data_IF_748484848388
#
_entry.id   IF_748484848388
#
_cell.length_a   1.000
_cell.length_b   1.000
_cell.length_c   1.000
_cell.angle_alpha   90.00
_cell.angle_beta   90.00
_cell.angle_gamma   90.00
#
_symmetry.space_group_name_H-M   'P 1'
#
loop_
_entity.id
_entity.type
_entity.pdbx_description
1 polymer ?
#
# COMPACT_ATOMS: atom_id res chain seq x y z
N UNK A 1 73.40 26.27 72.53
CA UNK A 1 74.67 25.27 71.88
C UNK A 1 74.87 24.97 70.60
N UNK A 2 75.37 26.00 69.71
CA UNK A 2 76.40 25.97 68.97
C UNK A 2 76.68 24.69 68.32
N UNK A 3 76.72 24.78 66.72
CA UNK A 3 77.63 24.95 65.81
C UNK A 3 77.30 25.04 64.42
N UNK A 4 77.63 26.45 63.95
CA UNK A 4 77.92 26.42 62.47
C UNK A 4 78.97 25.64 61.90
N UNK A 5 78.71 25.02 60.91
CA UNK A 5 79.69 25.02 59.74
C UNK A 5 79.64 25.27 58.15
N UNK A 6 80.68 26.32 57.97
CA UNK A 6 80.45 27.14 56.51
C UNK A 6 80.78 26.15 55.27
N UNK A 7 79.83 26.24 53.93
CA UNK A 7 80.22 27.02 52.58
C UNK A 7 81.87 25.79 52.33
N UNK A 8 81.25 25.81 50.61
CA UNK A 8 81.98 26.64 49.49
C UNK A 8 81.00 26.43 48.53
N UNK A 9 81.16 27.19 47.62
CA UNK A 9 80.39 27.32 46.39
C UNK A 9 81.64 26.92 45.06
N UNK A 10 80.46 26.19 44.51
CA UNK A 10 81.63 25.87 42.49
C UNK A 10 80.64 26.22 41.68
N UNK A 11 81.35 26.93 40.97
CA UNK A 11 80.70 27.84 39.95
C UNK A 11 80.78 27.15 38.59
N UNK A 12 79.87 27.06 37.41
CA UNK A 12 79.44 27.43 35.77
C UNK A 12 79.28 25.74 35.43
N UNK A 13 78.30 26.09 34.35
CA UNK A 13 77.46 25.29 33.21
C UNK A 13 76.97 25.64 32.48
N UNK A 14 76.36 26.87 32.26
CA UNK A 14 75.13 26.75 31.07
C UNK A 14 75.46 25.66 29.85
N UNK A 15 74.34 25.23 29.77
CA UNK A 15 74.28 24.43 28.07
C UNK A 15 72.53 24.67 27.78
N UNK A 16 72.09 25.85 26.89
CA UNK A 16 71.01 25.76 26.47
C UNK A 16 70.61 24.81 25.34
N UNK A 17 70.14 23.40 25.81
CA UNK A 17 69.42 22.84 24.34
C UNK A 17 67.90 21.81 24.61
N UNK A 18 67.58 22.01 25.52
CA UNK A 18 66.18 21.63 25.47
C UNK A 18 64.79 21.95 25.18
N UNK A 19 64.94 23.13 24.11
CA UNK A 19 63.74 24.23 23.66
C UNK A 19 63.14 23.69 22.71
N UNK A 20 63.51 22.86 21.52
CA UNK A 20 62.79 22.79 20.21
C UNK A 20 62.42 21.52 20.43
N UNK A 21 62.23 20.38 21.20
CA UNK A 21 61.69 19.09 21.27
C UNK A 21 60.28 19.09 21.39
N UNK A 22 60.20 19.95 22.43
CA UNK A 22 59.01 20.18 22.78
C UNK A 22 58.07 21.07 22.17
N UNK A 23 57.89 21.32 21.40
CA UNK A 23 57.25 22.36 20.19
C UNK A 23 56.60 21.22 18.79
N UNK A 24 57.88 20.32 18.96
CA UNK A 24 57.02 19.70 17.41
C UNK A 24 56.18 18.41 18.06
N UNK A 25 56.55 17.85 19.36
CA UNK A 25 55.52 16.64 19.76
C UNK A 25 54.21 17.11 19.94
N UNK A 26 53.79 18.50 20.49
CA UNK A 26 52.48 19.85 20.92
C UNK A 26 51.70 19.60 19.02
N UNK A 27 52.58 19.97 18.32
CA UNK A 27 51.79 20.16 16.76
C UNK A 27 51.60 18.67 16.11
N UNK A 28 52.56 17.86 16.81
CA UNK A 28 51.79 16.15 15.86
C UNK A 28 50.63 15.86 16.50
N UNK A 29 50.78 15.84 18.10
CA UNK A 29 49.71 15.60 18.96
C UNK A 29 48.19 16.34 18.45
N UNK A 30 47.95 17.25 17.82
CA UNK A 30 47.34 18.24 17.74
C UNK A 30 46.49 18.27 16.28
N UNK A 31 47.82 17.68 15.55
CA UNK A 31 47.33 17.46 13.86
C UNK A 31 46.54 16.03 14.24
N UNK A 32 46.77 15.44 14.53
CA UNK A 32 46.43 13.55 14.62
C UNK A 32 44.84 13.96 15.84
N UNK A 33 44.68 14.72 16.47
CA UNK A 33 43.10 14.97 16.98
C UNK A 33 42.36 16.03 16.08
N UNK A 34 42.75 16.64 15.36
CA UNK A 34 42.22 17.22 13.99
C UNK A 34 41.56 15.89 13.44
N UNK A 35 42.57 14.96 12.68
CA UNK A 35 42.55 14.32 12.18
C UNK A 35 40.88 13.13 12.52
N UNK A 36 41.54 12.58 13.78
CA UNK A 36 40.64 11.50 14.28
C UNK A 36 39.18 12.76 14.64
N UNK A 37 39.54 13.76 14.48
CA UNK A 37 37.69 14.43 14.63
C UNK A 37 37.69 15.04 13.65
N UNK A 38 38.11 14.65 12.47
CA UNK A 38 37.51 14.83 11.12
C UNK A 38 37.22 13.67 10.44
N UNK A 39 37.47 12.53 11.02
CA UNK A 39 37.13 11.04 10.76
C UNK A 39 35.90 10.74 11.24
N UNK A 40 36.24 10.96 12.68
CA UNK A 40 34.71 10.69 12.85
C UNK A 40 33.52 11.72 12.63
N UNK A 41 33.78 12.97 12.15
CA UNK A 41 32.90 13.91 12.00
C UNK A 41 32.58 12.95 9.92
N UNK A 42 33.54 12.84 9.56
CA UNK A 42 32.89 11.85 7.98
C UNK A 42 32.11 10.86 8.36
N UNK A 43 32.41 9.79 9.50
CA UNK A 43 31.83 8.77 9.58
C UNK A 43 30.13 8.82 10.15
N UNK A 44 30.20 9.75 11.36
CA UNK A 44 29.12 10.56 11.47
C UNK A 44 27.94 11.41 10.38
N UNK A 45 28.69 11.89 9.49
CA UNK A 45 27.76 12.57 8.13
C UNK A 45 27.78 10.72 7.22
N UNK A 46 28.22 9.77 7.04
CA UNK A 46 28.07 8.86 6.60
C UNK A 46 27.24 7.93 7.07
N UNK A 47 26.82 7.96 8.73
CA UNK A 47 25.85 7.24 9.29
C UNK A 47 24.56 8.24 9.05
N UNK A 48 24.65 9.49 8.79
CA UNK A 48 23.25 10.26 9.01
C UNK A 48 23.15 9.92 7.83
N UNK A 49 23.51 9.62 6.31
CA UNK A 49 23.44 9.34 5.37
C UNK A 49 22.30 7.98 4.70
N UNK A 50 22.62 7.38 5.58
CA UNK A 50 21.62 6.20 5.58
C UNK A 50 20.28 6.79 5.47
N UNK A 51 19.76 6.87 4.10
CA UNK A 51 18.22 7.75 3.96
C UNK A 51 17.84 6.62 5.07
N UNK A 52 16.72 7.74 5.52
CA UNK A 52 15.59 7.01 6.55
C UNK A 52 14.48 6.55 5.06
N UNK A 53 14.34 5.29 4.61
CA UNK A 53 13.50 5.10 4.07
C UNK A 53 12.13 5.97 4.08
N UNK A 54 11.66 6.76 3.30
CA UNK A 54 10.80 7.92 3.83
C UNK A 54 9.45 6.47 3.49
N UNK A 55 8.84 6.16 4.81
CA UNK A 55 7.72 5.58 5.70
C UNK A 55 6.76 5.56 4.62
N UNK A 56 6.24 4.41 3.87
CA UNK A 56 5.34 4.47 2.55
C UNK A 56 4.28 5.30 3.01
N UNK A 57 3.62 6.26 2.02
CA UNK A 57 2.31 6.87 2.35
C UNK A 57 1.29 6.42 2.59
N UNK A 58 0.84 4.92 2.20
CA UNK A 58 0.01 3.98 2.43
C UNK A 58 0.33 2.78 2.90
N UNK A 59 -0.46 1.99 3.62
CA UNK A 59 -0.05 0.41 4.10
C UNK A 59 -0.53 -0.29 2.91
N UNK A 60 -1.49 -0.32 2.08
CA UNK A 60 -1.96 -0.44 1.06
C UNK A 60 -1.42 -0.42 -0.05
N UNK A 61 0.12 -1.34 -0.42
CA UNK A 61 1.18 -1.16 -1.79
C UNK A 61 0.33 -0.58 -3.08
N UNK A 62 -0.87 -1.48 -3.18
CA UNK A 62 -1.72 -1.03 -4.64
C UNK A 62 -2.54 0.39 -4.46
N UNK A 63 -2.71 0.98 -3.44
CA UNK A 63 -2.68 2.47 -3.46
C UNK A 63 -1.52 3.16 -3.20
N UNK A 64 -0.57 2.98 -2.77
CA UNK A 64 0.70 3.40 -3.09
C UNK A 64 0.95 3.78 -4.16
N UNK A 65 1.32 2.97 -5.12
CA UNK A 65 1.09 2.82 -6.75
C UNK A 65 0.20 3.76 -7.49
N UNK A 66 -0.84 3.44 -6.95
CA UNK A 66 -2.46 4.24 -7.60
C UNK A 66 -2.26 6.08 -7.38
N UNK A 67 -1.84 6.29 -6.17
CA UNK A 67 -1.46 7.47 -5.69
C UNK A 67 -0.51 8.09 -6.77
N UNK A 68 0.44 7.35 -6.93
CA UNK A 68 1.65 7.66 -8.01
C UNK A 68 0.93 7.87 -9.38
N UNK A 69 -0.10 7.65 -9.40
CA UNK A 69 -0.36 7.46 -10.93
C UNK A 69 0.28 6.47 -11.87
N UNK A 70 1.05 5.59 -10.99
CA UNK A 70 1.83 4.16 -11.60
C UNK A 70 0.52 3.15 -11.68
N UNK A 71 0.51 2.12 -13.16
CA UNK A 71 -0.55 0.99 -12.57
C UNK A 71 0.05 0.11 -11.81
N UNK A 72 -1.39 -1.04 -11.32
CA UNK A 72 -1.10 -2.28 -10.70
C UNK A 72 -1.34 -3.35 -11.28
N UNK A 73 -0.34 -4.29 -11.19
CA UNK A 73 -0.47 -5.48 -11.51
C UNK A 73 -0.94 -6.75 -11.20
N UNK A 74 -1.99 -7.60 -10.80
CA UNK A 74 -2.36 -8.57 -9.97
C UNK A 74 -3.06 -9.40 -10.53
N UNK A 75 -3.59 -10.87 -9.68
CA UNK A 75 -3.47 -11.60 -10.09
C UNK A 75 -5.27 -12.87 -9.42
N UNK A 76 -5.92 -13.41 -9.85
CA UNK A 76 -6.87 -14.12 -8.69
C UNK A 76 -6.36 -15.43 -8.36
N UNK A 77 -7.67 -15.79 -6.62
CA UNK A 77 -7.15 -17.03 -6.68
C UNK A 77 -8.48 -17.72 -6.16
N UNK A 78 -8.90 -19.13 -6.29
CA UNK A 78 -10.07 -19.69 -5.25
C UNK A 78 -9.56 -20.31 -3.99
N UNK A 79 -8.20 -20.48 -4.15
CA UNK A 79 -7.99 -21.56 -3.41
C UNK A 79 -7.23 -20.05 -2.22
N UNK A 80 -7.64 -20.65 -1.18
CA UNK A 80 -7.47 -20.29 -0.03
C UNK A 80 -6.47 -20.66 1.69
N UNK A 81 -6.22 -21.99 0.56
CA UNK A 81 -4.93 -22.96 1.07
C UNK A 81 -3.88 -22.16 2.20
N UNK A 82 -3.46 -22.25 3.01
CA UNK A 82 -2.57 -21.17 3.89
C UNK A 82 -1.38 -21.19 2.71
N UNK A 83 -0.64 -22.81 2.29
CA UNK A 83 0.20 -22.68 1.04
C UNK A 83 -0.06 -21.90 0.01
N UNK A 84 -0.97 -21.79 -0.44
CA UNK A 84 -1.07 -21.27 -1.84
C UNK A 84 -1.04 -19.68 -1.04
N UNK A 85 -1.46 -19.11 -0.37
CA UNK A 85 -1.48 -17.79 0.47
C UNK A 85 -0.09 -17.50 0.83
N UNK A 86 0.73 -17.86 1.45
CA UNK A 86 2.19 -17.96 1.42
C UNK A 86 2.81 -17.82 0.58
N UNK A 87 2.42 -18.75 -0.69
CA UNK A 87 3.15 -18.59 -1.85
C UNK A 87 2.95 -17.17 -3.01
N UNK A 88 0.96 -16.34 -2.82
CA UNK A 88 0.65 -15.54 -3.29
C UNK A 88 1.85 -14.43 -2.35
N UNK A 89 1.80 -14.22 -1.19
CA UNK A 89 2.55 -13.00 -0.50
C UNK A 89 4.14 -12.87 -0.94
N UNK A 90 4.27 -13.45 -1.88
CA UNK A 90 5.82 -13.59 -2.59
C UNK A 90 5.86 -13.37 -3.95
N UNK A 91 4.91 -13.28 -5.04
CA UNK A 91 4.74 -13.63 -6.05
C UNK A 91 4.90 -11.39 -6.53
N UNK A 92 5.50 -11.31 -7.67
CA UNK A 92 5.72 -10.29 -8.22
C UNK A 92 4.91 -9.58 -8.59
N UNK A 93 3.61 -9.76 -7.87
CA UNK A 93 2.46 -8.77 -8.33
C UNK A 93 2.22 -7.51 -7.40
N UNK A 94 1.22 -6.78 -7.41
CA UNK A 94 0.91 -5.61 -6.77
C UNK A 94 -0.85 -5.70 -4.86
N UNK A 95 -0.92 -7.06 -6.03
CA UNK A 95 -2.23 -7.30 -5.54
C UNK A 95 -2.33 -8.37 -6.02
N UNK A 96 -3.72 -9.29 -4.93
CA UNK A 96 -4.33 -10.20 -5.57
C UNK A 96 -5.53 -10.51 -4.92
N UNK A 97 -6.90 -10.97 -5.72
CA UNK A 97 -8.10 -10.94 -5.11
C UNK A 97 -8.27 -12.59 -5.17
N UNK A 98 -9.32 -12.91 -3.94
CA UNK A 98 -9.76 -13.71 -3.44
C UNK A 98 -10.81 -14.27 -4.71
N UNK A 99 -11.05 -15.00 -5.19
CA UNK A 99 -12.70 -14.79 -5.96
C UNK A 99 -13.46 -15.52 -5.26
N UNK A 100 -14.83 -15.34 -4.64
CA UNK A 100 -15.69 -16.16 -4.06
C UNK A 100 -16.92 -16.08 -4.55
N UNK A 101 -17.04 -14.97 -5.89
CA UNK A 101 -18.38 -15.26 -6.86
C UNK A 101 -18.22 -16.29 -7.17
N UNK A 102 -17.27 -16.83 -7.82
CA UNK A 102 -17.21 -18.20 -8.95
C UNK A 102 -16.89 -19.04 -7.80
N UNK A 103 -16.57 -19.48 -6.70
CA UNK A 103 -16.02 -20.32 -5.86
C UNK A 103 -17.37 -20.08 -4.40
N UNK A 104 -16.61 -21.03 -3.27
CA UNK A 104 -17.58 -21.25 -1.86
C UNK A 104 -17.36 -20.03 -1.32
N UNK A 105 -18.52 -18.78 -0.48
CA UNK A 105 -18.07 -17.95 0.51
C UNK A 105 -17.67 -18.74 1.73
N UNK A 106 -16.21 -18.27 1.88
CA UNK A 106 -15.40 -19.22 3.17
C UNK A 106 -14.11 -17.81 3.91
N UNK A 107 -14.85 -17.01 4.55
CA UNK A 107 -14.78 -16.14 4.98
C UNK A 107 -13.73 -16.97 5.98
N UNK A 108 -13.66 -17.98 6.56
CA UNK A 108 -12.62 -18.77 7.60
C UNK A 108 -11.43 -18.47 6.89
N UNK A 109 -11.25 -19.43 5.51
CA UNK A 109 -10.56 -19.49 4.59
C UNK A 109 -9.67 -18.35 4.44
N UNK A 110 -10.83 -16.86 3.88
CA UNK A 110 -10.18 -15.42 3.59
C UNK A 110 -9.63 -14.80 5.28
N UNK A 111 -9.93 -14.91 6.00
CA UNK A 111 -9.06 -14.76 8.09
C UNK A 111 -8.04 -15.36 7.78
N UNK A 112 -7.87 -16.79 7.72
CA UNK A 112 -6.37 -17.52 7.23
C UNK A 112 -5.52 -16.89 5.98
N UNK A 113 -5.98 -16.52 4.87
CA UNK A 113 -5.27 -16.20 3.94
C UNK A 113 -4.82 -14.33 4.12
N UNK A 114 -5.27 -13.74 4.91
CA UNK A 114 -5.29 -12.56 5.41
C UNK A 114 -3.84 -13.10 6.34
N UNK A 115 -3.76 -13.80 7.23
CA UNK A 115 -3.07 -13.47 7.99
C UNK A 115 -1.55 -14.49 7.75
N UNK A 116 -1.83 -14.93 6.28
CA UNK A 116 -1.00 -16.00 5.56
C UNK A 116 -0.11 -15.23 4.50
N UNK A 117 -0.72 -14.00 4.32
CA UNK A 117 0.06 -13.23 3.22
C UNK A 117 0.96 -12.43 3.94
N UNK A 118 1.44 -12.21 4.77
CA UNK A 118 2.52 -11.16 6.16
C UNK A 118 3.79 -12.23 5.89
N UNK A 119 4.59 -11.52 4.88
CA UNK A 119 5.99 -12.25 4.78
C UNK A 119 6.60 -11.25 5.93
N UNK A 120 6.70 -11.82 7.05
CA UNK A 120 7.46 -11.41 8.33
C UNK A 120 8.59 -10.67 7.64
N UNK A 121 9.78 -11.74 7.04
CA UNK A 121 11.00 -11.57 6.66
C UNK A 121 11.09 -10.28 5.88
N UNK A 122 10.21 -9.98 4.97
CA UNK A 122 10.17 -9.12 4.27
C UNK A 122 9.52 -7.50 4.51
N UNK A 123 8.77 -7.63 5.91
CA UNK A 123 8.35 -6.60 6.50
C UNK A 123 9.49 -5.88 7.25
N UNK A 124 10.38 -6.93 7.79
CA UNK A 124 11.53 -6.69 9.19
C UNK A 124 12.41 -6.38 8.07
N UNK A 125 12.56 -6.84 6.63
CA UNK A 125 13.98 -6.06 6.21
C UNK A 125 13.66 -4.78 5.40
N UNK A 126 12.19 -4.44 5.50
CA UNK A 126 11.81 -3.17 4.84
C UNK A 126 11.84 -2.34 5.47
N UNK A 127 11.20 -2.29 6.94
CA UNK A 127 11.44 -1.67 8.37
C UNK A 127 9.78 -0.82 8.33
N UNK A 128 8.98 -1.55 7.50
CA UNK A 128 7.63 -0.93 7.70
C UNK A 128 6.26 -1.85 7.63
N UNK A 129 5.19 -1.64 7.61
CA UNK A 129 4.18 -2.69 8.26
C UNK A 129 3.39 -3.02 6.38
N UNK A 130 4.04 -2.02 5.60
CA UNK A 130 3.47 -2.55 4.33
C UNK A 130 3.51 -3.98 3.65
N UNK A 131 2.71 -4.75 3.49
CA UNK A 131 3.23 -5.71 2.95
C UNK A 131 3.64 -6.05 1.76
N UNK A 132 4.24 -6.82 1.00
CA UNK A 132 4.87 -6.58 -0.81
C UNK A 132 3.34 -6.79 -1.87
N UNK A 133 2.60 -7.54 -1.32
CA UNK A 133 0.89 -7.81 -2.41
C UNK A 133 -0.91 -7.24 -1.27
N UNK A 134 -1.02 -6.57 -2.10
CA UNK A 134 -2.05 -6.53 -1.08
C UNK A 134 -3.29 -7.67 -1.29
N UNK A 135 -3.92 -7.58 -0.62
CA UNK A 135 -5.05 -8.65 -0.60
C UNK A 135 -6.58 -8.43 -0.45
N UNK A 136 -7.06 -8.60 -1.82
CA UNK A 136 -8.94 -8.14 -2.12
C UNK A 136 -9.36 -9.25 -2.01
N UNK A 137 -10.76 -9.12 -2.27
CA UNK A 137 -11.67 -10.01 -1.94
C UNK A 137 -12.91 -9.85 -3.14
N UNK A 138 -13.60 -10.53 -3.65
CA UNK A 138 -14.62 -10.61 -4.91
C UNK A 138 -15.61 -11.63 -4.02
N UNK A 139 -16.86 -10.51 -3.64
CA UNK A 139 -18.19 -11.75 -2.86
C UNK A 139 -19.14 -11.69 -3.75
N UNK A 140 -19.94 -12.94 -3.40
CA UNK A 140 -21.11 -13.68 -4.58
C UNK A 140 -22.18 -12.32 -4.17
N UNK A 141 -22.40 -11.62 -3.23
CA UNK A 141 -23.20 -10.55 -3.57
C UNK A 141 -23.13 -9.62 -4.05
N UNK A 142 -23.79 -9.61 -5.31
CA UNK A 142 -23.57 -7.98 -6.72
C UNK A 142 -24.38 -6.75 -5.64
N UNK A 143 -23.97 -5.75 -6.43
CA UNK A 143 -23.64 -4.26 -5.56
C UNK A 143 -24.74 -3.81 -5.89
N UNK A 144 -25.78 -4.81 -6.54
CA UNK A 144 -27.64 -3.90 -6.08
C UNK A 144 -28.01 -5.05 -4.49
N UNK A 145 -27.39 -6.20 -4.36
CA UNK A 145 -27.44 -6.77 -3.16
C UNK A 145 -26.74 -6.12 -1.60
N UNK A 146 -27.49 -4.93 -1.66
CA UNK A 146 -27.10 -4.03 -0.40
C UNK A 146 -27.33 -4.82 0.90
N UNK A 147 -27.99 -5.65 1.22
CA UNK A 147 -28.29 -6.23 2.24
C UNK A 147 -27.09 -7.55 3.14
N UNK A 148 -26.70 -8.03 2.28
CA UNK A 148 -25.63 -8.65 2.01
C UNK A 148 -24.55 -8.45 2.40
N UNK A 149 -24.60 -7.41 1.44
CA UNK A 149 -22.97 -6.57 1.28
C UNK A 149 -22.53 -5.95 2.64
N UNK A 150 -23.94 -5.34 3.40
CA UNK A 150 -23.48 -4.29 4.88
C UNK A 150 -22.74 -5.63 5.65
N UNK A 151 -23.31 -7.05 5.92
CA UNK A 151 -22.80 -7.77 6.81
C UNK A 151 -21.05 -8.59 6.49
N UNK A 152 -20.97 -8.72 4.77
CA UNK A 152 -20.20 -9.24 4.32
C UNK A 152 -18.66 -7.98 4.14
N UNK A 153 -18.94 -7.03 3.67
CA UNK A 153 -18.00 -5.79 3.96
C UNK A 153 -17.55 -6.03 5.38
N UNK A 154 -18.63 -5.83 6.63
CA UNK A 154 -18.12 -5.78 7.45
C UNK A 154 -16.69 -6.53 8.06
N UNK A 155 -17.41 -8.07 8.02
CA UNK A 155 -16.22 -9.00 8.80
C UNK A 155 -15.37 -8.93 8.11
N UNK A 156 -15.09 -8.54 6.36
CA UNK A 156 -14.12 -8.90 5.58
C UNK A 156 -13.11 -7.91 5.88
N UNK A 157 -13.83 -6.34 6.07
CA UNK A 157 -12.52 -5.42 6.67
C UNK A 157 -12.13 -5.78 8.13
N UNK A 158 -13.09 -6.16 8.99
CA UNK A 158 -12.76 -6.36 10.78
C UNK A 158 -11.40 -7.43 10.43
N UNK A 159 -11.04 -8.66 9.19
CA UNK A 159 -10.50 -9.38 9.28
C UNK A 159 -9.01 -9.28 9.00
N UNK A 160 -8.73 -7.72 8.32
CA UNK A 160 -7.43 -6.44 7.99
C UNK A 160 -7.83 -6.83 6.26
N UNK A 161 -8.74 -7.17 5.32
CA UNK A 161 -8.67 -7.28 3.80
C UNK A 161 -8.62 -5.49 3.64
N UNK A 162 -8.44 -5.46 2.40
CA UNK A 162 -7.14 -4.13 1.83
C UNK A 162 -8.31 -3.28 0.68
N UNK A 163 -9.02 -4.39 0.08
CA UNK A 163 -9.91 -3.89 -1.05
C UNK A 163 -10.92 -4.88 -1.00
N UNK A 164 -11.93 -4.31 -1.68
CA UNK A 164 -13.04 -4.95 -2.19
C UNK A 164 -13.80 -4.99 -3.65
N UNK A 165 -14.05 -6.04 -4.81
CA UNK A 165 -14.39 -5.72 -6.11
C UNK A 165 -16.00 -5.83 -5.54
N UNK A 166 -16.86 -5.13 -6.23
CA UNK A 166 -18.14 -5.39 -6.50
C UNK A 166 -19.09 -5.60 -7.64
N UNK A 167 -19.03 -6.84 -7.55
CA UNK A 167 -19.98 -7.16 -8.73
C UNK A 167 -20.91 -6.29 -9.36
N UNK A 168 -21.11 -6.47 -10.14
CA UNK A 168 -22.66 -6.12 -10.89
C UNK A 168 -22.92 -4.70 -10.30
N UNK A 169 -22.61 -3.23 -10.01
CA UNK A 169 -22.82 -2.28 -9.40
C UNK A 169 -23.25 -1.46 -11.21
N UNK A 170 -24.37 -0.95 -10.68
CA UNK A 170 -25.38 -0.57 -11.74
C UNK A 170 -25.24 0.86 -11.55
N UNK A 171 -25.65 1.65 -10.27
CA UNK A 171 -26.00 3.21 -9.89
C UNK A 171 -25.19 3.63 -9.21
N UNK A 172 -25.19 4.92 -9.20
CA UNK A 172 -24.37 5.69 -8.33
C UNK A 172 -24.70 5.29 -6.70
N UNK A 173 -26.33 5.75 -6.30
CA UNK A 173 -26.75 5.43 -5.35
C UNK A 173 -26.06 3.76 -4.85
N UNK A 174 -26.07 2.94 -5.45
CA UNK A 174 -25.49 1.47 -4.60
C UNK A 174 -24.24 1.90 -4.82
N UNK A 175 -23.38 2.25 -5.28
CA UNK A 175 -21.60 2.70 -5.25
C UNK A 175 -21.38 3.12 -3.95
N UNK A 176 -22.50 4.69 -3.44
CA UNK A 176 -22.60 5.36 -2.40
C UNK A 176 -22.78 4.46 -0.84
N UNK A 177 -23.78 3.97 -1.41
CA UNK A 177 -24.03 2.63 -0.31
C UNK A 177 -22.70 1.82 0.41
N UNK A 178 -22.16 1.30 -0.73
CA UNK A 178 -21.49 0.59 -0.88
C UNK A 178 -20.21 0.70 -0.35
N UNK A 179 -19.51 2.11 -0.47
CA UNK A 179 -18.46 3.29 -0.14
C UNK A 179 -18.89 3.31 1.63
N UNK A 180 -20.22 3.18 2.04
CA UNK A 180 -20.75 3.40 3.65
C UNK A 180 -20.38 2.47 4.40
N UNK A 181 -20.40 0.94 3.84
CA UNK A 181 -20.38 -0.09 4.73
C UNK A 181 -19.01 -0.12 5.11
N UNK A 182 -17.65 0.14 3.86
CA UNK A 182 -16.48 0.10 3.86
C UNK A 182 -15.98 1.18 4.91
N UNK A 183 -16.88 2.38 5.24
CA UNK A 183 -16.26 3.16 6.48
C UNK A 183 -16.73 3.39 7.65
N UNK A 184 -16.06 3.43 8.61
CA UNK A 184 -16.32 3.62 9.87
C UNK A 184 -17.35 5.22 9.94
N UNK A 185 -18.50 5.38 10.92
CA UNK A 185 -18.58 6.68 10.93
C UNK A 185 -17.85 7.42 11.54
N UNK A 186 -17.48 9.09 11.09
CA UNK A 186 -16.57 9.87 11.17
C UNK A 186 -16.65 10.47 11.69
N UNK A 187 -15.27 11.14 12.34
CA UNK A 187 -15.73 11.56 13.77
C UNK A 187 -15.77 13.52 13.03
N UNK A 188 -16.75 13.80 14.21
CA UNK A 188 -17.13 15.22 14.25
C UNK A 188 -15.88 16.56 13.43
N UNK A 189 -15.07 16.20 13.65
CA UNK A 189 -13.68 16.99 13.03
C UNK A 189 -12.90 16.36 11.97
N UNK A 190 -13.74 15.31 11.62
CA UNK A 190 -13.07 14.98 9.94
C UNK A 190 -13.26 15.82 9.39
N UNK A 191 -12.29 15.81 8.13
CA UNK A 191 -12.48 16.86 7.16
C UNK A 191 -13.55 15.78 5.88
N UNK A 192 -13.47 14.18 6.15
CA UNK A 192 -14.04 13.67 4.95
C UNK A 192 -15.50 12.95 5.39
N UNK A 193 -16.71 13.90 5.41
CA UNK A 193 -17.64 13.91 6.50
C UNK A 193 -18.71 12.87 5.26
N UNK A 194 -18.77 13.15 4.44
CA UNK A 194 -19.57 12.64 3.58
C UNK A 194 -18.91 11.51 2.16
N UNK A 195 -19.36 10.32 1.97
CA UNK A 195 -20.32 9.69 2.79
C UNK A 195 -20.79 9.22 3.97
N UNK A 196 -21.43 9.42 5.09
CA UNK A 196 -21.02 8.90 6.57
C UNK A 196 -20.53 7.53 6.17
N UNK A 197 -20.00 7.00 7.06
CA UNK A 197 -19.49 5.56 7.62
C UNK A 197 -20.75 5.06 8.33
N UNK A 198 -20.85 3.66 7.94
CA UNK A 198 -22.26 2.75 8.15
C UNK A 198 -21.20 1.51 9.16
N UNK A 199 -19.91 1.20 9.03
CA UNK A 199 -19.04 0.22 9.35
C UNK A 199 -19.10 -0.44 11.22
N UNK A 200 -19.54 -1.19 11.27
CA UNK A 200 -19.64 -1.66 12.95
C UNK A 200 -17.88 -1.48 13.39
N UNK A 201 -18.02 -0.39 14.42
CA UNK A 201 -16.48 -0.70 15.07
C UNK A 201 -15.93 -2.07 15.85
N UNK A 202 -15.17 -3.15 14.74
CA UNK A 202 -14.09 -3.62 15.73
C UNK A 202 -12.76 -4.44 15.00
N UNK A 203 -12.24 -3.23 15.54
CA UNK A 203 -10.73 -3.44 14.49
C UNK A 203 -9.78 -4.50 15.17
N UNK A 204 -9.64 -4.96 15.93
CA UNK A 204 -9.01 -6.11 16.70
C UNK A 204 -8.02 -7.08 15.83
N UNK A 205 -8.76 -7.78 15.16
CA UNK A 205 -8.19 -8.33 14.11
C UNK A 205 -7.26 -7.37 13.01
N UNK A 206 -8.15 -6.76 11.98
CA UNK A 206 -7.25 -6.12 11.64
C UNK A 206 -6.34 -4.95 11.39
N UNK A 207 -6.39 -4.94 13.04
CA UNK A 207 -4.93 -4.00 13.65
C UNK A 207 -3.96 -5.17 13.54
N UNK A 208 -4.10 -6.44 14.08
CA UNK A 208 -3.24 -6.98 14.40
C UNK A 208 -2.61 -7.64 12.37
N UNK A 209 -3.67 -8.10 11.80
CA UNK A 209 -3.25 -8.59 10.65
C UNK A 209 -2.37 -7.28 9.63
N UNK A 210 -2.50 -5.96 9.96
CA UNK A 210 -1.89 -4.89 9.50
C UNK A 210 -0.56 -4.25 10.66
N UNK A 211 -0.32 -4.93 11.41
CA UNK A 211 0.89 -5.12 12.40
C UNK A 211 0.85 -3.83 13.15
N UNK A 212 0.23 -3.03 12.83
CA UNK A 212 -0.15 -1.21 13.16
C UNK A 212 -0.97 -1.12 14.49
N UNK A 213 -0.89 0.05 15.29
CA UNK A 213 -1.66 0.57 16.48
C UNK A 213 -2.95 1.11 16.18
N UNK A 214 -4.20 0.68 16.91
CA UNK A 214 -5.26 1.20 16.49
C UNK A 214 -5.81 2.62 15.57
N UNK A 215 -5.03 3.32 16.78
CA UNK A 215 -5.42 5.04 16.27
C UNK A 215 -4.64 4.80 14.95
N UNK A 216 -3.38 3.91 14.10
CA UNK A 216 -3.11 4.25 13.34
C UNK A 216 -4.19 3.53 11.85
N UNK A 217 -4.93 2.37 12.22
CA UNK A 217 -5.59 1.53 11.65
C UNK A 217 -6.63 2.97 11.59
N UNK A 218 -7.48 3.15 11.98
CA UNK A 218 -8.47 4.15 12.26
C UNK A 218 -8.12 5.00 11.03
N UNK A 219 -7.30 5.81 10.93
CA UNK A 219 -6.54 6.54 9.93
C UNK A 219 -6.58 6.28 8.91
N UNK A 220 -5.69 5.13 8.54
CA UNK A 220 -5.99 3.77 7.56
C UNK A 220 -7.10 3.72 6.76
N UNK A 221 -8.16 3.16 8.17
CA UNK A 221 -9.11 2.09 7.76
C UNK A 221 -10.32 2.92 7.14
N UNK A 222 -10.24 4.11 5.97
CA UNK A 222 -10.83 4.88 5.24
C UNK A 222 -10.53 4.59 3.91
N UNK A 223 -11.84 4.77 2.86
CA UNK A 223 -11.59 4.65 1.58
C UNK A 223 -10.76 5.49 0.85
N UNK A 224 -9.65 5.62 -0.01
CA UNK A 224 -9.16 6.26 -1.10
C UNK A 224 -9.82 5.95 -1.96
N UNK A 225 -9.79 7.19 -2.98
CA UNK A 225 -8.99 8.49 -3.06
C UNK A 225 -9.76 9.49 -2.11
N UNK A 226 -10.98 9.16 -1.97
CA UNK A 226 -11.88 10.14 -0.68
C UNK A 226 -11.61 10.55 0.59
N UNK A 227 -10.55 9.60 1.59
CA UNK A 227 -9.35 10.04 2.35
C UNK A 227 -8.04 9.72 1.65
N UNK A 228 -7.11 10.68 1.22
CA UNK A 228 -5.81 10.54 0.72
C UNK A 228 -5.00 9.56 1.62
N UNK A 229 -5.23 9.49 3.10
CA UNK A 229 -4.87 8.49 3.94
C UNK A 229 -5.27 7.35 4.25
N UNK A 230 -6.60 7.21 3.07
CA UNK A 230 -7.13 5.66 3.19
C UNK A 230 -6.84 5.12 2.55
N UNK A 231 -6.22 3.65 2.97
CA UNK A 231 -5.28 2.54 2.20
C UNK A 231 -6.69 1.10 1.79
N UNK A 232 -8.49 1.66 1.67
CA UNK A 232 -8.97 0.68 1.75
C UNK A 232 -9.37 1.14 -0.08
N UNK A 233 -9.24 -0.38 -0.52
CA UNK A 233 -9.91 -0.01 -1.99
C UNK A 233 -11.54 -0.11 -2.15
N UNK A 234 -12.12 0.29 -2.79
CA UNK A 234 -13.68 -0.16 -2.97
C UNK A 234 -13.83 0.09 -4.23
N UNK A 235 -14.23 -0.80 -5.21
CA UNK A 235 -13.98 -1.05 -6.43
C UNK A 235 -15.28 -2.05 -7.11
N UNK A 236 -15.50 -1.00 -7.94
CA UNK A 236 -17.26 -1.14 -8.52
C UNK A 236 -16.41 -2.15 -10.02
N UNK A 237 -17.41 -3.22 -9.91
CA UNK A 237 -17.44 -4.16 -11.61
C UNK A 237 -18.40 -3.27 -12.32
N UNK A 238 -18.36 -2.98 -13.23
CA UNK A 238 -19.07 -2.57 -14.53
C UNK A 238 -19.04 -3.62 -15.60
N UNK A 239 -20.40 -4.45 -15.31
CA UNK A 239 -20.49 -5.45 -15.96
C UNK A 239 -22.01 -5.89 -17.18
N UNK A 240 -22.73 -4.81 -16.66
CA UNK A 240 -24.15 -5.22 -16.99
C UNK A 240 -24.57 -3.64 -17.84
N UNK A 241 -25.26 -3.61 -18.87
CA UNK A 241 -25.58 -2.49 -19.42
C UNK A 241 -26.19 -1.31 -19.05
N UNK A 242 -26.81 -1.62 -17.83
CA UNK A 242 -27.40 -0.56 -17.19
C UNK A 242 -26.00 0.46 -16.17
N UNK A 243 -25.26 -0.49 -15.35
CA UNK A 243 -23.77 -0.07 -15.38
C UNK A 243 -22.82 0.91 -16.27
N UNK A 244 -22.81 0.00 -17.64
CA UNK A 244 -22.28 0.83 -18.78
C UNK A 244 -22.80 2.50 -18.80
N UNK A 245 -24.50 2.53 -19.22
CA UNK A 245 -24.98 2.96 -18.88
C UNK A 245 -24.64 4.53 -17.91
N UNK A 246 -24.70 4.37 -16.64
CA UNK A 246 -24.84 5.10 -15.47
C UNK A 246 -23.15 5.30 -15.27
N UNK A 247 -21.58 4.56 -16.23
CA UNK A 247 -20.56 4.62 -15.79
C UNK A 247 -20.03 6.13 -15.10
N UNK A 248 -20.68 7.35 -16.42
CA UNK A 248 -19.51 8.47 -15.87
C UNK A 248 -20.21 8.48 -14.59
N UNK A 249 -21.65 8.43 -14.17
CA UNK A 249 -22.06 8.82 -12.77
C UNK A 249 -21.65 8.05 -11.61
N UNK A 250 -21.31 6.66 -11.48
CA UNK A 250 -20.26 5.82 -10.94
C UNK A 250 -18.76 6.53 -10.54
N UNK A 251 -18.26 6.81 -12.04
CA UNK A 251 -16.56 7.11 -11.90
C UNK A 251 -16.30 8.54 -11.33
N UNK A 252 -18.23 9.20 -11.14
CA UNK A 252 -17.86 10.56 -10.97
C UNK A 252 -17.71 11.11 -8.75
N UNK A 253 -17.91 9.64 -8.40
CA UNK A 253 -17.91 9.10 -7.05
C UNK A 253 -16.84 9.87 -6.25
N UNK A 254 -17.03 10.23 -5.14
CA UNK A 254 -15.70 10.19 -4.56
C UNK A 254 -15.56 8.74 -3.68
N UNK A 255 -14.61 8.14 -3.42
CA UNK A 255 -14.33 6.97 -2.53
C UNK A 255 -14.31 5.68 -4.01
N UNK A 256 -14.81 5.87 -4.78
CA UNK A 256 -13.99 4.77 -6.58
C UNK A 256 -12.91 4.88 -5.96
N UNK A 257 -12.12 3.75 -5.30
CA UNK A 257 -10.47 4.11 -5.65
C UNK A 257 -10.27 3.07 -7.22
N UNK A 258 -10.97 2.27 -7.67
CA UNK A 258 -10.93 1.71 -9.18
C UNK A 258 -12.09 1.40 -9.62
N UNK A 259 -12.52 1.01 -10.84
CA UNK A 259 -13.51 0.71 -11.92
C UNK A 259 -13.01 -0.58 -12.72
N UNK A 260 -13.41 -1.32 -12.39
CA UNK A 260 -12.75 -2.77 -12.70
C UNK A 260 -14.07 -3.28 -13.96
N UNK A 261 -13.22 -3.85 -14.97
CA UNK A 261 -14.09 -4.73 -15.79
C UNK A 261 -13.46 -6.14 -15.83
N UNK A 262 -14.49 -6.93 -15.83
CA UNK A 262 -14.31 -8.45 -15.88
C UNK A 262 -13.68 -9.14 -17.50
N UNK A 263 -13.34 -10.23 -17.49
CA UNK A 263 -12.49 -10.59 -18.80
C UNK A 263 -14.08 -10.72 -19.95
N UNK A 264 -14.73 -9.58 -19.80
CA UNK A 264 -15.72 -9.57 -20.95
C UNK A 264 -16.78 -10.53 -20.78
N UNK A 265 -16.96 -11.82 -19.95
CA UNK A 265 -17.47 -12.53 -19.54
C UNK A 265 -19.37 -11.82 -19.87
N UNK A 266 -19.30 -11.31 -18.34
CA UNK A 266 -21.10 -10.94 -18.06
C UNK A 266 -21.15 -9.75 -19.33
N UNK A 267 -20.50 -8.64 -19.46
CA UNK A 267 -20.93 -7.71 -19.92
C UNK A 267 -20.90 -7.87 -21.38
N UNK A 268 -20.43 -8.78 -22.41
CA UNK A 268 -21.13 -9.38 -23.76
C UNK A 268 -21.83 -9.92 -23.41
N UNK A 269 -22.79 -11.09 -22.49
CA UNK A 269 -24.18 -11.68 -22.25
C UNK A 269 -25.14 -10.17 -22.35
N UNK A 270 -24.73 -9.56 -21.14
CA UNK A 270 -25.88 -8.19 -20.77
C UNK A 270 -25.79 -7.40 -22.09
N UNK A 271 -25.14 -7.08 -23.27
CA UNK A 271 -24.92 -6.47 -24.31
C UNK A 271 -25.78 -7.09 -25.61
N UNK A 272 -25.89 -9.02 -25.27
CA UNK A 272 -26.51 -9.76 -26.04
C UNK A 272 -25.97 -10.03 -27.59
N UNK A 273 -24.62 -10.08 -27.42
CA UNK A 273 -23.56 -10.05 -28.56
C UNK A 273 -22.78 -11.20 -27.84
N UNK A 274 -21.82 -11.84 -29.12
CA UNK A 274 -20.58 -12.42 -28.64
C UNK A 274 -19.17 -12.01 -28.14
N UNK A 275 -18.23 -11.78 -27.67
CA UNK A 275 -17.37 -11.84 -26.62
C UNK A 275 -16.64 -11.04 -27.24
N UNK A 276 -16.26 -11.47 -28.43
CA UNK A 276 -15.12 -10.53 -29.92
C UNK A 276 -16.29 -9.94 -30.15
N UNK A 277 -16.85 -9.50 -29.81
CA UNK A 277 -17.57 -8.30 -30.61
C UNK A 277 -17.18 -6.78 -30.63
N UNK A 278 -16.95 -6.42 -31.74
CA UNK A 278 -16.35 -4.84 -31.92
C UNK A 278 -17.12 -3.84 -30.70
N UNK A 279 -18.79 -3.98 -30.64
CA UNK A 279 -19.30 -3.61 -29.25
C UNK A 279 -19.16 -3.93 -27.88
N UNK A 280 -18.65 -5.22 -27.82
CA UNK A 280 -17.84 -5.37 -26.70
C UNK A 280 -16.30 -4.13 -26.07
N UNK A 281 -15.60 -4.41 -27.05
CA UNK A 281 -14.45 -3.48 -26.69
C UNK A 281 -14.81 -1.68 -26.90
N UNK A 282 -15.84 -1.88 -27.62
CA UNK A 282 -16.34 -0.11 -27.66
C UNK A 282 -16.92 -0.02 -25.80
N UNK A 283 -17.87 -0.91 -25.55
CA UNK A 283 -18.27 -0.35 -24.39
C UNK A 283 -16.85 -0.72 -23.40
N UNK A 284 -16.05 -1.44 -23.53
CA UNK A 284 -14.62 -1.10 -22.49
C UNK A 284 -14.19 0.24 -23.10
N UNK A 285 -14.15 0.65 -23.75
CA UNK A 285 -13.34 1.95 -24.26
C UNK A 285 -14.34 3.00 -23.77
N UNK A 286 -15.43 3.28 -23.61
CA UNK A 286 -16.49 3.80 -22.88
C UNK A 286 -16.31 3.91 -21.54
N UNK A 287 -15.79 2.65 -20.63
CA UNK A 287 -15.40 2.90 -19.39
C UNK A 287 -14.20 3.59 -18.84
N UNK A 288 -13.41 3.00 -20.00
CA UNK A 288 -11.91 3.77 -19.80
C UNK A 288 -12.24 4.82 -19.95
N UNK A 289 -12.60 5.66 -21.03
CA UNK A 289 -13.24 7.25 -21.43
C UNK A 289 -13.59 7.72 -19.84
N UNK A 290 -14.78 7.07 -19.50
CA UNK A 290 -15.61 7.47 -17.74
C UNK A 290 -14.33 7.90 -17.03
N UNK A 291 -13.58 6.62 -17.01
CA UNK A 291 -12.54 6.60 -16.05
C UNK A 291 -11.59 8.04 -16.22
N UNK A 292 -11.17 7.97 -17.22
CA UNK A 292 -10.05 9.13 -17.32
C UNK A 292 -10.63 10.26 -17.17
N UNK A 293 -11.89 10.55 -17.67
CA UNK A 293 -12.38 12.13 -17.64
C UNK A 293 -12.80 12.66 -15.89
N UNK A 294 -12.76 11.38 -14.92
CA UNK A 294 -12.92 11.62 -13.48
C UNK A 294 -11.40 11.14 -12.65
N UNK A 295 -10.47 11.08 -13.36
CA UNK A 295 -9.23 10.65 -13.03
C UNK A 295 -9.09 9.50 -11.77
N UNK A 296 -9.86 8.58 -12.68
CA UNK A 296 -10.34 7.40 -11.50
C UNK A 296 -9.23 5.93 -12.01
N UNK A 297 -8.41 5.17 -11.55
CA UNK A 297 -7.96 3.87 -11.95
C UNK A 297 -8.89 3.18 -12.66
N UNK A 298 -8.71 2.38 -14.30
CA UNK A 298 -9.45 1.75 -14.62
C UNK A 298 -9.07 0.17 -14.92
N UNK A 299 -9.69 -0.62 -14.44
CA UNK A 299 -9.25 -2.09 -14.57
C UNK A 299 -9.98 -2.96 -15.46
N UNK A 300 -8.88 -3.99 -15.97
CA UNK A 300 -9.49 -4.92 -17.00
C UNK A 300 -8.53 -6.05 -16.77
N UNK A 301 -9.32 -7.25 -17.34
CA UNK A 301 -8.04 -8.70 -17.33
C UNK A 301 -7.21 -8.68 -18.60
N UNK A 302 -6.06 -8.37 -18.78
CA UNK A 302 -5.48 -8.91 -19.79
C UNK A 302 -4.18 -10.60 -19.62
N UNK A 303 -4.60 -11.31 -19.91
CA UNK A 303 -4.04 -12.68 -19.28
C UNK A 303 -2.62 -13.22 -20.42
N UNK A 304 -2.31 -12.19 -21.22
CA UNK A 304 -1.16 -12.24 -22.17
C UNK A 304 -0.25 -11.17 -21.79
N UNK A 305 1.25 -11.25 -21.81
CA UNK A 305 1.96 -9.89 -22.20
C UNK A 305 1.17 -9.03 -22.98
N UNK A 306 1.14 -9.56 -24.17
CA UNK A 306 0.92 -8.76 -25.35
C UNK A 306 -0.37 -7.91 -24.78
N UNK A 307 -1.45 -8.40 -24.38
CA UNK A 307 -2.32 -7.99 -23.60
C UNK A 307 -2.22 -6.95 -22.74
N UNK A 308 -1.79 -7.35 -21.75
CA UNK A 308 -0.92 -6.15 -20.64
C UNK A 308 -0.41 -5.04 -21.42
N UNK A 309 0.47 -5.14 -22.03
CA UNK A 309 1.31 -4.33 -23.05
C UNK A 309 0.27 -2.85 -23.48
N UNK A 310 -0.86 -3.66 -24.24
CA UNK A 310 -1.32 -2.49 -25.31
C UNK A 310 -2.52 -1.92 -24.01
N UNK A 311 -3.01 -2.83 -23.23
CA UNK A 311 -4.09 -2.12 -22.14
C UNK A 311 -3.30 -1.15 -21.19
N UNK A 312 -2.05 -1.25 -21.01
CA UNK A 312 -0.84 -0.34 -20.01
C UNK A 312 -1.05 0.89 -21.19
N UNK A 313 -0.75 0.94 -22.15
CA UNK A 313 -0.97 1.58 -23.17
C UNK A 313 -1.36 2.68 -23.35
N UNK A 314 -2.90 1.98 -23.69
CA UNK A 314 -4.26 2.47 -23.69
C UNK A 314 -4.58 3.54 -22.67
N UNK A 315 -4.00 3.30 -21.24
CA UNK A 315 -3.62 4.04 -19.98
C UNK A 315 -4.78 3.18 -19.03
N UNK A 316 -4.83 1.71 -19.00
CA UNK A 316 -5.72 0.97 -18.13
C UNK A 316 -4.67 1.24 -16.76
N UNK A 317 -5.04 1.02 -15.51
CA UNK A 317 -4.12 1.40 -14.39
C UNK A 317 -4.13 0.29 -13.45
N UNK A 318 -5.18 -0.80 -14.10
CA UNK A 318 -5.46 -2.17 -12.75
C UNK A 318 -5.56 -3.26 -13.77
N UNK A 319 -4.49 -3.92 -13.53
CA UNK A 319 -4.33 -5.29 -14.52
C UNK A 319 -4.45 -6.21 -13.88
N UNK A 320 -5.71 -7.19 -14.28
CA UNK A 320 -5.73 -8.85 -13.58
C UNK A 320 -4.71 -9.80 -14.69
N UNK A 321 -3.73 -10.23 -14.22
CA UNK A 321 -3.58 -11.01 -15.15
C UNK A 321 -3.08 -12.70 -14.95
N UNK A 322 -2.62 -13.34 -15.84
CA UNK A 322 -2.44 -14.71 -15.12
C UNK A 322 -0.74 -14.90 -14.24
N UNK A 323 -1.00 -15.90 -13.33
CA UNK A 323 0.05 -16.19 -12.66
C UNK A 323 1.72 -16.47 -13.38
N UNK A 324 1.29 -16.44 -14.77
CA UNK A 324 2.75 -16.70 -15.25
C UNK A 324 3.09 -18.19 -14.80
N UNK A 325 3.14 -18.90 -16.60
CA UNK A 325 3.85 -20.54 -15.89
C UNK A 325 5.35 -20.16 -16.27
#
# INVERSE_FOLDING_TARGET
MTRVILVPSCILGTTPMRRLARRSFSHRLMATMIVVVAIIAALVMLAGSASAQQAPLHLNPAVEKLAQGQPIIGTQTDDMSLQNCHSLARLDFDYVYVDMEHGPLNLDGLAYCVAAMVDKAAVLKKGNAQPKVALFARFPAYGRDLESNDWIVKQALDMGLMGIIFNGVETKEQMTRLIQFMRYPQQKTSKYQQPPGLRGYAPGNAVFAWGVSAAEYERHADVWPLNPEGDLLAIPMVETAEGLKNVNEIASLPGVGAIFIGAGGDLHQYLGVPQDSPIVEQARQTILAACKAHNVPCGITALTKTDVDIRLTEGWKMIRTGRGE
#
